data_IF_389916612238
#
_entry.id   IF_389916612238
#
_cell.length_a   1.000
_cell.length_b   1.000
_cell.length_c   1.000
_cell.angle_alpha   90.00
_cell.angle_beta   90.00
_cell.angle_gamma   90.00
#
_symmetry.space_group_name_H-M   'P 1'
#
loop_
_entity.id
_entity.type
_entity.pdbx_description
1 polymer ?
#
# COMPACT_ATOMS: atom_id res chain seq x y z
N UNK A 1 11.71 12.34 10.87
CA UNK A 1 12.70 11.07 11.29
C UNK A 1 12.68 9.96 9.95
N UNK A 2 14.00 9.61 9.79
CA UNK A 2 14.70 8.89 8.87
C UNK A 2 13.22 7.71 8.05
N UNK A 3 12.91 7.41 7.24
CA UNK A 3 12.05 6.37 6.87
C UNK A 3 12.78 5.00 6.80
N UNK A 4 12.16 4.29 7.80
CA UNK A 4 12.54 2.82 7.47
C UNK A 4 12.02 1.97 6.60
N UNK A 5 12.47 1.77 5.51
CA UNK A 5 12.19 0.80 4.80
C UNK A 5 12.01 -1.13 5.16
N UNK A 6 11.64 -1.61 5.13
CA UNK A 6 11.34 -2.86 5.50
C UNK A 6 12.74 -3.38 4.93
N UNK A 7 13.53 -4.29 6.32
CA UNK A 7 14.42 -5.07 5.59
C UNK A 7 14.33 -5.90 4.79
N UNK A 8 13.08 -6.72 4.71
CA UNK A 8 13.30 -7.40 3.39
C UNK A 8 12.74 -7.06 1.85
N UNK A 9 12.07 -5.35 1.96
CA UNK A 9 12.26 -5.11 0.75
C UNK A 9 13.54 -4.44 0.09
N UNK A 10 14.56 -4.21 1.42
CA UNK A 10 15.96 -3.88 0.73
C UNK A 10 17.01 -5.31 0.53
N UNK A 11 16.28 -6.65 0.93
CA UNK A 11 17.20 -7.81 0.14
C UNK A 11 16.21 -8.22 -0.72
N UNK A 12 15.15 -7.79 -0.76
CA UNK A 12 14.42 -7.86 -2.28
C UNK A 12 15.35 -7.69 -3.56
N UNK A 13 15.56 -6.18 -3.53
CA UNK A 13 15.88 -5.48 -4.30
C UNK A 13 17.45 -6.02 -4.44
N UNK A 14 18.45 -6.22 -3.45
CA UNK A 14 19.71 -6.77 -3.39
C UNK A 14 19.40 -8.34 -4.26
N UNK A 15 18.74 -9.10 -3.63
CA UNK A 15 18.68 -10.19 -4.31
C UNK A 15 18.40 -10.73 -5.78
N UNK A 16 17.30 -9.86 -6.18
CA UNK A 16 16.77 -10.03 -7.22
C UNK A 16 16.75 -8.93 -8.36
N UNK A 17 17.63 -7.88 -8.67
CA UNK A 17 17.66 -6.70 -9.28
C UNK A 17 17.12 -6.57 -10.14
N UNK A 18 17.14 -7.90 -11.63
CA UNK A 18 16.48 -7.70 -12.57
C UNK A 18 14.85 -7.44 -12.81
N UNK A 19 14.58 -8.15 -11.38
CA UNK A 19 13.26 -8.77 -11.49
C UNK A 19 12.25 -7.08 -10.65
N UNK A 20 13.20 -6.78 -9.65
CA UNK A 20 12.74 -5.48 -9.01
C UNK A 20 12.97 -4.57 -9.63
N UNK A 21 13.87 -3.96 -11.09
CA UNK A 21 14.33 -3.27 -11.79
C UNK A 21 12.38 -3.28 -12.75
N UNK A 22 11.95 -4.66 -13.11
CA UNK A 22 11.32 -4.71 -14.25
C UNK A 22 9.82 -4.41 -13.66
N UNK A 23 9.73 -4.71 -11.95
CA UNK A 23 8.75 -4.83 -11.33
C UNK A 23 8.77 -3.41 -10.97
N UNK A 24 9.45 -2.32 -10.97
CA UNK A 24 9.03 -0.96 -10.72
C UNK A 24 8.61 -0.19 -12.12
N UNK A 25 9.66 -0.66 -13.32
CA UNK A 25 8.93 -0.03 -14.07
C UNK A 25 7.46 -0.58 -15.19
N UNK A 26 6.81 -1.71 -14.57
CA UNK A 26 5.73 -1.92 -14.59
C UNK A 26 4.92 -1.09 -14.18
N UNK A 27 5.06 -0.41 -12.54
CA UNK A 27 4.57 0.37 -11.66
C UNK A 27 4.63 1.94 -12.53
N UNK A 28 5.69 2.33 -13.34
CA UNK A 28 5.78 3.60 -13.80
C UNK A 28 5.48 3.60 -15.00
N UNK A 29 5.29 2.12 -16.19
CA UNK A 29 4.09 2.11 -17.02
C UNK A 29 2.82 2.49 -17.01
N UNK A 30 2.26 1.67 -15.76
CA UNK A 30 0.86 1.74 -15.25
C UNK A 30 0.30 3.10 -14.86
N UNK A 31 1.32 3.54 -14.09
CA UNK A 31 0.86 5.04 -13.94
C UNK A 31 1.06 5.89 -14.45
N UNK A 32 1.77 5.85 -15.94
CA UNK A 32 1.37 6.84 -17.24
C UNK A 32 0.94 6.64 -17.69
N UNK A 33 0.14 5.35 -17.86
CA UNK A 33 -1.00 4.73 -18.51
C UNK A 33 -2.92 5.08 -18.57
N UNK A 34 -2.78 5.53 -17.67
CA UNK A 34 -4.16 5.71 -16.60
C UNK A 34 -4.59 7.30 -17.06
N UNK A 35 -5.63 7.25 -16.88
CA UNK A 35 -6.34 8.85 -16.33
C UNK A 35 -6.40 9.59 -14.97
N UNK A 36 -5.89 8.57 -14.05
CA UNK A 36 -6.03 8.85 -12.88
C UNK A 36 -4.84 9.57 -12.17
N UNK A 37 -4.61 10.47 -11.67
CA UNK A 37 -4.00 11.53 -11.08
C UNK A 37 -3.07 10.53 -9.77
N UNK A 38 -2.25 10.55 -9.29
CA UNK A 38 -1.15 10.57 -8.29
C UNK A 38 -1.78 10.60 -7.07
N UNK A 39 -2.62 11.31 -5.98
CA UNK A 39 -2.79 11.31 -5.29
C UNK A 39 -4.14 10.42 -5.84
N UNK A 40 -4.78 10.03 -6.53
CA UNK A 40 -5.99 9.00 -6.40
C UNK A 40 -5.74 8.04 -6.61
N UNK A 41 -4.20 7.63 -7.08
CA UNK A 41 -3.57 6.24 -7.70
C UNK A 41 -3.66 5.82 -6.24
N UNK A 42 -2.71 6.99 -5.23
CA UNK A 42 -2.32 6.43 -4.23
C UNK A 42 -3.64 5.76 -2.96
N UNK A 43 -4.80 7.07 -2.60
CA UNK A 43 -5.97 6.14 -2.05
C UNK A 43 -6.67 5.19 -2.86
N UNK A 44 -6.60 4.95 -3.89
CA UNK A 44 -7.03 3.66 -4.10
C UNK A 44 -6.23 2.67 -4.01
N UNK A 45 -5.32 2.32 -4.03
CA UNK A 45 -4.11 1.72 -3.13
C UNK A 45 -4.04 1.30 -2.05
N UNK A 46 -4.25 2.42 -1.42
CA UNK A 46 -4.66 2.40 0.47
C UNK A 46 -6.01 1.75 0.54
N UNK A 47 -7.08 2.07 0.36
CA UNK A 47 -8.42 1.65 0.12
C UNK A 47 -8.40 0.12 0.09
N UNK A 48 -7.76 0.01 -0.82
CA UNK A 48 -7.37 -1.84 -1.42
C UNK A 48 -6.65 -2.73 -0.36
N UNK A 49 -5.42 -2.17 0.45
CA UNK A 49 -4.41 -2.50 1.20
C UNK A 49 -5.32 -2.39 2.81
N UNK A 50 -6.23 -1.60 2.68
CA UNK A 50 -7.03 -2.22 3.95
C UNK A 50 -8.34 -2.70 3.92
N UNK A 51 -8.72 -2.96 2.42
CA UNK A 51 -9.90 -3.66 2.56
C UNK A 51 -9.60 -5.40 2.69
N UNK A 52 -8.36 -5.70 2.10
CA UNK A 52 -7.89 -7.11 2.21
C UNK A 52 -6.95 -7.66 3.61
N UNK A 53 -6.91 -6.69 4.40
CA UNK A 53 -6.36 -6.29 5.78
C UNK A 53 -4.86 -6.52 5.45
N UNK A 54 -4.05 -6.11 4.83
CA UNK A 54 -2.55 -6.25 4.27
C UNK A 54 -1.88 -4.78 4.95
N UNK A 55 -1.76 -5.06 6.51
CA UNK A 55 -0.66 -4.44 7.17
C UNK A 55 0.44 -3.60 6.50
N UNK A 56 1.42 -4.05 6.15
CA UNK A 56 2.44 -3.58 5.33
C UNK A 56 2.37 -2.65 4.31
N UNK A 57 0.91 -2.91 3.66
CA UNK A 57 0.85 -2.09 2.26
C UNK A 57 -0.18 -1.28 2.78
N UNK A 58 -0.81 -1.15 3.60
CA UNK A 58 -1.44 -0.37 4.75
C UNK A 58 -0.48 0.92 4.67
N UNK A 59 0.58 0.24 5.58
CA UNK A 59 1.37 1.55 5.84
C UNK A 59 2.64 2.02 4.83
N UNK A 60 2.84 1.28 3.27
CA UNK A 60 3.51 1.66 2.67
C UNK A 60 2.54 2.68 1.39
N UNK A 61 1.25 2.52 1.58
CA UNK A 61 0.24 3.18 0.98
C UNK A 61 0.11 4.53 1.62
N UNK A 62 -0.09 4.33 2.58
CA UNK A 62 -0.20 5.74 3.74
C UNK A 62 0.72 6.65 3.63
N UNK A 63 2.19 6.31 3.93
CA UNK A 63 3.37 6.94 3.57
C UNK A 63 3.20 7.96 1.94
N UNK A 64 2.75 6.95 0.68
CA UNK A 64 2.46 7.77 -0.52
C UNK A 64 1.48 8.04 -0.93
N UNK A 65 0.49 8.13 0.57
CA UNK A 65 -0.33 9.34 -0.13
C UNK A 65 0.06 10.54 0.64
N UNK A 66 0.42 10.36 1.68
CA UNK A 66 1.73 11.51 2.03
C UNK A 66 2.14 12.10 1.03
N UNK A 67 3.29 11.63 0.68
CA UNK A 67 4.06 12.04 -0.36
C UNK A 67 2.81 12.56 -1.90
N UNK A 68 2.17 12.44 -1.83
CA UNK A 68 1.44 13.04 -2.78
C UNK A 68 0.95 13.99 -2.41
N UNK A 69 0.60 14.53 -1.33
CA UNK A 69 0.19 15.90 -0.43
C UNK A 69 -0.98 15.37 0.24
N UNK A 70 -1.31 14.48 0.14
CA UNK A 70 -2.72 14.39 0.68
C UNK A 70 -2.57 14.66 2.73
N UNK A 71 -3.75 15.04 3.16
CA UNK A 71 -3.92 15.64 4.29
C UNK A 71 -4.26 13.79 4.89
N UNK A 72 -3.79 14.09 6.63
CA UNK A 72 -3.84 13.13 7.07
C UNK A 72 -5.11 12.32 7.81
N UNK A 73 -6.12 13.70 7.94
CA UNK A 73 -7.70 13.60 7.88
C UNK A 73 -8.02 13.02 6.13
N UNK A 74 -7.66 13.46 4.91
CA UNK A 74 -8.50 12.69 4.10
C UNK A 74 -8.16 11.24 3.83
N UNK A 75 -6.66 10.50 4.65
CA UNK A 75 -6.30 9.63 4.72
C UNK A 75 -7.30 8.63 5.31
N UNK A 76 -7.78 9.39 6.81
CA UNK A 76 -8.64 8.52 7.75
C UNK A 76 -9.69 8.67 7.39
N UNK A 77 -9.97 9.48 6.59
CA UNK A 77 -11.57 9.37 6.04
C UNK A 77 -11.65 8.18 4.71
N UNK A 78 -11.25 7.78 4.26
CA UNK A 78 -11.04 6.68 3.81
C UNK A 78 -11.16 5.24 4.33
N UNK A 79 -10.41 5.11 5.54
CA UNK A 79 -10.45 3.78 6.86
C UNK A 79 -11.81 4.08 6.96
N UNK A 80 -12.48 5.12 7.45
CA UNK A 80 -14.02 5.42 8.17
C UNK A 80 -14.90 4.99 6.85
N UNK A 81 -14.94 5.06 5.68
CA UNK A 81 -15.55 4.70 4.10
C UNK A 81 -15.63 3.34 4.01
N UNK A 82 -14.63 2.99 4.26
CA UNK A 82 -14.63 1.53 4.35
C UNK A 82 -14.99 0.62 5.77
N UNK A 83 -15.05 1.27 6.60
CA UNK A 83 -15.66 0.81 7.75
C UNK A 83 -17.05 0.66 7.64
N UNK A 84 -17.85 1.69 7.47
CA UNK A 84 -19.13 2.18 7.01
C UNK A 84 -19.73 1.19 5.87
N UNK A 85 -18.77 0.85 5.11
CA UNK A 85 -19.54 -0.58 4.21
C UNK A 85 -19.54 -1.50 4.64
N UNK A 86 -19.18 -2.05 5.74
CA UNK A 86 -19.26 -3.24 6.51
C UNK A 86 -18.11 -4.45 6.20
N UNK A 87 -17.15 -3.47 4.85
CA UNK A 87 -16.05 -4.27 4.74
C UNK A 87 -14.86 -4.97 5.78
N UNK A 88 -14.68 -3.92 7.06
CA UNK A 88 -14.21 -4.35 8.47
C UNK A 88 -15.43 -5.85 9.06
N UNK A 89 -16.19 -6.28 8.55
CA UNK A 89 -17.07 -7.00 9.01
C UNK A 89 -16.69 -8.46 8.43
N UNK A 90 -16.09 -8.27 6.41
CA UNK A 90 -16.13 -9.67 6.08
C UNK A 90 -14.58 -9.91 5.94
N UNK A 91 -13.84 -8.78 6.24
CA UNK A 91 -12.45 -9.14 6.72
C UNK A 91 -12.58 -9.41 8.17
N UNK A 92 -12.94 -10.95 8.49
CA UNK A 92 -12.17 -11.27 9.30
C UNK A 92 -11.22 -11.24 10.12
N UNK A 93 -10.33 -11.23 11.42
CA UNK A 93 -8.76 -11.41 11.72
C UNK A 93 -8.24 -11.67 10.63
N UNK A 94 -7.51 -10.77 10.01
CA UNK A 94 -6.47 -11.31 8.77
C UNK A 94 -6.35 -12.74 8.37
N UNK A 95 -6.36 -13.43 7.43
CA UNK A 95 -6.24 -14.84 7.33
C UNK A 95 -4.27 -14.94 7.67
N UNK A 96 -4.25 -14.32 7.97
CA UNK A 96 -2.17 -14.29 8.09
C UNK A 96 -1.86 -14.04 9.87
N UNK A 97 -1.96 -15.38 10.30
CA UNK A 97 -1.36 -15.24 11.93
C UNK A 97 -0.11 -14.91 11.53
N UNK A 98 0.59 -14.34 12.52
CA UNK A 98 1.50 -14.23 13.07
C UNK A 98 3.05 -15.30 13.13
N UNK A 99 2.74 -15.97 12.15
CA UNK A 99 3.68 -17.27 11.85
C UNK A 99 3.47 -17.75 10.66
N UNK A 100 4.96 -17.93 10.41
CA UNK A 100 5.91 -18.38 9.28
C UNK A 100 6.17 -17.70 8.29
N UNK A 101 7.06 -17.23 8.20
CA UNK A 101 8.63 -17.79 8.06
C UNK A 101 9.85 -17.70 8.75
N UNK A 102 10.96 -18.67 8.56
CA UNK A 102 12.03 -18.65 9.49
C UNK A 102 13.00 -17.24 9.31
#
# INVERSE_FOLDING_TARGET
>A
MGQKIPASYIAFQQTYPDVYATYEQLGAVVHAMGPLDEPTRALIKLALAIGVGAEGAVHSHTRKCLDANLSADAIRQVALLLAQDGHFLVAGPAPYPSAIMP
#
